data_IF_775547469546
#
_entry.id   IF_775547469546
#
_cell.length_a   1.000
_cell.length_b   1.000
_cell.length_c   1.000
_cell.angle_alpha   90.00
_cell.angle_beta   90.00
_cell.angle_gamma   90.00
#
_symmetry.space_group_name_H-M   'P 1'
#
loop_
_entity.id
_entity.type
_entity.pdbx_description
1 polymer ?
#
# COMPACT_ATOMS: atom_id res chain seq x y z
N UNK A 1 7.38 19.22 -22.90
CA UNK A 1 5.52 19.32 -24.03
C UNK A 1 6.14 20.82 -24.37
N UNK A 2 6.39 22.41 -23.68
CA UNK A 2 6.10 23.40 -24.70
C UNK A 2 7.48 23.42 -25.83
N UNK A 3 8.53 22.73 -25.53
CA UNK A 3 9.70 22.52 -26.64
C UNK A 3 9.07 21.61 -27.92
N UNK A 4 8.06 21.48 -27.62
CA UNK A 4 7.43 20.40 -28.72
C UNK A 4 5.97 20.81 -29.44
N UNK A 5 5.81 22.26 -28.86
CA UNK A 5 4.89 22.90 -29.21
C UNK A 5 3.37 22.29 -28.76
N UNK A 6 3.65 21.27 -27.42
CA UNK A 6 2.56 20.99 -27.16
C UNK A 6 2.01 22.27 -26.15
N UNK A 7 0.38 22.05 -25.35
CA UNK A 7 0.04 22.87 -24.85
C UNK A 7 -0.71 21.77 -24.05
N UNK A 8 -0.46 21.73 -22.91
CA UNK A 8 -1.35 21.00 -21.57
C UNK A 8 -2.22 21.73 -20.84
N UNK A 9 -3.42 21.60 -20.79
CA UNK A 9 -4.12 22.73 -19.62
C UNK A 9 -3.93 22.45 -17.82
N UNK A 10 -3.02 21.77 -18.10
CA UNK A 10 -2.42 21.31 -16.30
C UNK A 10 -2.46 19.69 -16.08
N UNK A 11 -3.07 19.07 -17.07
CA UNK A 11 -3.57 17.47 -16.81
C UNK A 11 -2.47 16.54 -16.78
N UNK A 12 -1.27 16.88 -17.41
CA UNK A 12 -0.31 16.09 -17.94
C UNK A 12 1.09 16.40 -16.44
N UNK A 13 0.86 17.99 -16.83
CA UNK A 13 1.91 18.65 -15.73
C UNK A 13 1.81 18.48 -14.56
N UNK A 14 0.31 18.30 -13.44
CA UNK A 14 0.50 18.05 -12.34
C UNK A 14 -0.01 16.38 -12.14
N UNK A 15 -0.28 15.93 -13.18
CA UNK A 15 -0.09 14.01 -13.14
C UNK A 15 1.27 13.64 -12.87
N UNK A 16 2.32 14.83 -13.55
CA UNK A 16 3.61 14.89 -13.44
C UNK A 16 4.40 15.58 -12.23
N UNK A 17 3.55 16.23 -11.57
CA UNK A 17 4.14 17.41 -10.33
C UNK A 17 4.54 16.91 -9.50
N UNK A 18 3.93 15.83 -9.05
CA UNK A 18 4.32 14.96 -7.85
C UNK A 18 4.20 13.28 -8.05
N UNK A 19 4.62 12.18 -7.29
CA UNK A 19 4.50 10.97 -7.19
C UNK A 19 3.39 10.52 -6.77
N UNK A 20 2.93 9.25 -6.65
CA UNK A 20 2.91 8.04 -7.83
C UNK A 20 2.85 9.19 -9.10
N UNK A 21 3.96 8.76 -10.14
CA UNK A 21 3.72 9.13 -11.44
C UNK A 21 2.39 7.69 -11.90
N UNK A 22 1.96 8.02 -12.94
CA UNK A 22 1.26 7.65 -13.79
C UNK A 22 2.28 6.47 -14.20
N UNK A 23 1.27 5.35 -14.83
CA UNK A 23 2.08 4.26 -15.60
C UNK A 23 2.18 4.62 -17.21
N UNK A 24 3.62 4.26 -17.52
CA UNK A 24 3.06 4.49 -19.29
C UNK A 24 2.18 4.38 -19.85
N UNK A 25 1.56 3.50 -19.65
CA UNK A 25 0.13 2.22 -20.19
C UNK A 25 -1.05 3.53 -19.81
N UNK A 26 -1.40 4.60 -18.25
CA UNK A 26 -2.27 5.70 -17.80
C UNK A 26 -1.39 6.87 -18.70
N UNK A 27 -0.46 7.15 -19.04
CA UNK A 27 -0.34 8.50 -19.13
C UNK A 27 -0.10 8.32 -20.62
N UNK A 28 -0.10 7.20 -21.28
CA UNK A 28 -0.32 6.90 -23.04
C UNK A 28 -1.79 6.92 -23.26
N UNK A 29 -2.56 6.72 -22.24
CA UNK A 29 -4.44 6.92 -22.70
C UNK A 29 -4.37 8.33 -22.64
N UNK A 30 -3.80 8.93 -21.22
CA UNK A 30 -4.20 10.29 -21.47
C UNK A 30 -4.32 11.43 -22.09
N UNK A 31 -2.58 11.05 -23.05
CA UNK A 31 -1.71 11.09 -23.86
C UNK A 31 -3.14 11.58 -25.39
N UNK A 32 -3.50 10.48 -25.52
CA UNK A 32 -4.07 9.96 -26.44
C UNK A 32 -5.70 10.64 -26.09
N UNK A 33 -6.16 11.22 -25.34
CA UNK A 33 -7.30 11.92 -24.70
C UNK A 33 -7.37 13.16 -25.10
N UNK A 34 -6.13 13.70 -24.54
CA UNK A 34 -5.77 14.98 -25.54
C UNK A 34 -5.62 14.72 -26.99
N UNK A 35 -6.17 15.89 -27.58
CA UNK A 35 -6.08 16.53 -28.85
C UNK A 35 -4.83 16.98 -29.12
N UNK A 36 -3.61 16.59 -28.87
CA UNK A 36 -1.97 16.78 -28.71
C UNK A 36 -1.52 16.48 -30.54
N UNK A 37 -1.49 17.44 -31.15
CA UNK A 37 -0.38 17.26 -32.40
C UNK A 37 0.94 17.07 -32.18
N UNK A 38 0.91 15.79 -32.34
CA UNK A 38 2.28 15.11 -32.07
C UNK A 38 3.14 15.33 -33.62
N UNK A 39 4.47 15.38 -33.50
CA UNK A 39 5.42 15.44 -34.40
C UNK A 39 5.35 14.16 -34.87
N UNK A 40 5.51 14.03 -36.86
CA UNK A 40 5.44 12.77 -37.71
C UNK A 40 5.57 11.47 -36.91
N UNK A 41 6.97 11.10 -36.15
CA UNK A 41 7.63 10.52 -35.96
C UNK A 41 7.91 10.19 -34.61
N UNK A 42 6.63 10.72 -33.56
CA UNK A 42 6.04 10.88 -31.94
C UNK A 42 4.99 9.97 -32.12
N UNK A 43 4.83 8.90 -30.81
CA UNK A 43 4.27 8.19 -30.51
C UNK A 43 3.58 8.82 -29.46
N UNK A 44 2.25 9.08 -28.97
CA UNK A 44 1.97 8.62 -27.50
C UNK A 44 2.53 7.95 -26.51
N UNK A 45 3.02 6.94 -26.99
CA UNK A 45 4.05 5.54 -27.00
C UNK A 45 5.30 6.41 -26.22
N UNK A 46 6.25 6.73 -27.19
CA UNK A 46 7.16 7.27 -27.16
C UNK A 46 7.37 8.71 -26.40
N UNK A 47 6.46 9.45 -26.57
CA UNK A 47 6.08 10.48 -25.58
C UNK A 47 5.60 10.36 -24.30
N UNK A 48 4.99 9.22 -23.87
CA UNK A 48 5.00 8.78 -22.59
C UNK A 48 5.98 8.67 -21.84
N UNK A 49 7.09 7.86 -22.71
CA UNK A 49 8.40 7.19 -21.89
C UNK A 49 9.25 8.42 -22.07
N UNK A 50 9.39 8.82 -22.35
CA UNK A 50 10.20 10.05 -22.34
C UNK A 50 9.57 11.54 -21.54
N UNK A 51 8.52 11.27 -21.29
CA UNK A 51 7.93 11.95 -19.97
C UNK A 51 8.21 11.62 -18.80
N UNK A 52 7.80 10.22 -18.77
CA UNK A 52 8.38 9.61 -17.46
C UNK A 52 9.62 9.18 -17.43
N UNK A 53 10.31 9.32 -17.96
CA UNK A 53 11.99 9.55 -17.78
C UNK A 53 12.96 10.48 -17.38
N UNK A 54 12.03 11.63 -17.57
CA UNK A 54 12.19 12.88 -17.59
C UNK A 54 11.58 13.66 -16.20
N UNK A 55 10.84 13.00 -15.26
CA UNK A 55 10.29 12.80 -14.08
C UNK A 55 11.35 11.98 -13.11
N UNK A 56 12.41 11.68 -13.35
CA UNK A 56 13.42 10.50 -12.72
C UNK A 56 12.91 10.35 -11.33
N UNK A 57 13.06 9.12 -10.79
CA UNK A 57 13.05 8.17 -9.47
C UNK A 57 13.73 9.31 -8.60
N UNK A 58 15.04 10.30 -9.06
CA UNK A 58 15.98 10.38 -8.17
C UNK A 58 15.36 12.33 -8.68
N UNK A 59 14.73 12.98 -9.31
CA UNK A 59 14.36 14.20 -9.09
C UNK A 59 13.92 15.25 -7.66
N UNK A 60 14.55 15.66 -7.45
CA UNK A 60 14.96 16.88 -6.18
C UNK A 60 13.00 16.68 -5.57
N UNK A 61 12.19 16.77 -6.85
CA UNK A 61 10.31 16.79 -6.48
C UNK A 61 10.12 15.41 -5.50
N UNK A 62 11.06 14.15 -6.22
CA UNK A 62 10.82 12.64 -6.11
C UNK A 62 11.56 12.38 -4.63
N UNK A 63 12.38 12.99 -4.50
CA UNK A 63 13.64 12.65 -3.57
C UNK A 63 13.11 13.59 -2.20
N UNK A 64 12.35 14.51 -2.64
CA UNK A 64 11.64 15.76 -1.22
C UNK A 64 10.14 14.95 -0.81
N UNK A 65 9.79 13.70 -2.08
CA UNK A 65 8.40 12.85 -1.73
C UNK A 65 8.76 11.91 -1.11
N UNK A 66 9.78 11.14 -1.21
CA UNK A 66 10.54 9.90 -0.68
C UNK A 66 10.89 10.41 0.77
N UNK A 67 11.43 11.59 1.22
CA UNK A 67 11.94 12.60 2.47
C UNK A 67 10.68 12.64 3.44
N UNK A 68 9.39 13.16 2.83
CA UNK A 68 8.08 13.52 2.61
C UNK A 68 7.57 12.15 3.31
N UNK A 69 7.66 11.35 3.08
CA UNK A 69 6.61 9.61 2.96
C UNK A 69 7.26 8.62 3.00
N UNK A 70 8.62 8.88 3.03
CA UNK A 70 9.35 7.58 2.46
C UNK A 70 10.07 6.66 4.26
N UNK A 71 8.93 6.88 5.52
CA UNK A 71 9.35 6.74 6.31
C UNK A 71 10.05 5.32 7.06
N UNK A 72 9.82 4.13 6.15
CA UNK A 72 10.30 2.58 6.23
C UNK A 72 11.28 3.04 7.12
N UNK A 73 12.61 3.53 6.95
CA UNK A 73 13.51 3.25 6.81
C UNK A 73 14.19 3.81 8.39
N UNK A 74 13.37 4.49 8.85
CA UNK A 74 13.13 5.31 10.36
C UNK A 74 12.49 3.94 11.47
N UNK A 75 12.54 3.20 11.01
CA UNK A 75 11.72 2.15 11.54
C UNK A 75 12.74 1.31 12.51
N UNK A 76 14.26 1.03 11.64
CA UNK A 76 15.13 0.71 12.57
C UNK A 76 15.62 1.35 14.10
N UNK A 77 15.76 3.06 14.07
CA UNK A 77 15.62 3.88 14.83
C UNK A 77 14.91 3.57 16.12
N UNK A 78 13.81 3.29 15.91
CA UNK A 78 12.51 2.63 16.93
C UNK A 78 12.62 1.39 17.67
N UNK A 79 12.81 1.79 19.09
CA UNK A 79 12.71 0.69 20.16
C UNK A 79 11.49 -0.16 20.18
N UNK A 80 11.13 -1.54 20.27
CA UNK A 80 10.36 -1.95 20.46
C UNK A 80 10.01 -1.59 22.13
N UNK A 81 8.55 -1.98 22.26
CA UNK A 81 7.93 -1.39 23.32
C UNK A 81 6.75 -0.93 23.66
N UNK A 82 5.84 -0.81 24.60
CA UNK A 82 4.60 0.46 24.55
C UNK A 82 5.52 1.52 25.01
N UNK A 83 6.56 2.12 25.53
CA UNK A 83 7.21 3.40 25.76
C UNK A 83 7.19 4.00 24.33
N UNK A 84 7.49 3.32 23.18
CA UNK A 84 7.75 3.97 21.79
C UNK A 84 6.42 3.04 20.78
N UNK A 85 5.28 2.53 21.33
CA UNK A 85 4.30 2.52 20.37
C UNK A 85 3.68 3.53 19.64
N UNK A 86 3.34 4.58 20.46
CA UNK A 86 2.49 5.64 19.65
C UNK A 86 3.20 6.76 17.99
N UNK A 87 4.99 5.80 18.77
CA UNK A 87 5.84 6.46 17.34
C UNK A 87 6.23 5.33 16.37
N UNK A 88 5.98 4.51 17.13
CA UNK A 88 5.96 3.05 15.90
C UNK A 88 4.36 3.57 14.97
N UNK A 89 3.80 3.83 15.42
CA UNK A 89 2.54 3.67 14.80
C UNK A 89 2.20 4.76 13.81
N UNK A 90 2.88 6.03 14.27
CA UNK A 90 3.08 7.23 13.69
C UNK A 90 4.05 6.92 12.19
N UNK A 91 4.98 6.27 12.39
CA UNK A 91 5.93 5.93 11.68
C UNK A 91 5.40 5.16 10.51
N UNK A 92 4.92 4.22 10.78
CA UNK A 92 4.33 3.14 10.29
C UNK A 92 2.83 3.41 9.35
N UNK A 93 2.33 4.36 9.87
CA UNK A 93 1.45 5.14 9.28
C UNK A 93 2.11 6.13 7.93
N UNK A 94 3.08 7.13 8.31
CA UNK A 94 3.87 7.84 7.58
C UNK A 94 4.23 7.18 6.09
N UNK A 95 4.70 5.47 6.51
CA UNK A 95 5.18 4.80 5.67
C UNK A 95 4.01 4.35 5.00
N UNK A 96 3.33 3.74 5.43
CA UNK A 96 2.32 3.20 4.23
C UNK A 96 1.53 3.87 3.43
N UNK A 97 1.63 5.05 4.03
CA UNK A 97 0.96 6.31 3.07
C UNK A 97 1.87 6.66 2.20
N UNK A 98 3.12 6.35 2.35
CA UNK A 98 4.13 6.37 1.04
C UNK A 98 3.56 5.50 -0.24
N UNK A 99 3.91 4.26 0.25
CA UNK A 99 3.58 2.65 0.35
C UNK A 99 2.92 2.41 -0.82
N UNK A 100 1.62 2.79 -0.18
CA UNK A 100 0.19 2.58 -1.06
C UNK A 100 -0.25 4.09 -1.39
N UNK A 101 0.07 4.74 -1.59
CA UNK A 101 -0.16 6.11 -2.44
C UNK A 101 -0.73 5.92 -4.28
N UNK A 102 -1.83 6.14 -4.26
CA UNK A 102 -2.33 5.70 -5.49
C UNK A 102 -2.84 4.00 -5.63
N UNK A 103 -3.16 3.52 -4.62
CA UNK A 103 -3.64 2.14 -4.35
C UNK A 103 -4.67 2.25 -3.43
N UNK A 104 -4.55 2.90 -2.11
CA UNK A 104 -5.12 3.33 -0.95
C UNK A 104 -5.41 4.93 -0.21
N UNK A 105 -6.18 5.44 0.08
CA UNK A 105 -6.48 6.44 -0.07
C UNK A 105 -6.99 7.04 1.59
N UNK A 106 -6.82 8.33 1.83
CA UNK A 106 -7.72 8.96 3.37
C UNK A 106 -7.18 7.86 4.38
N UNK A 107 -6.21 7.49 4.46
CA UNK A 107 -5.51 7.05 5.84
C UNK A 107 -5.58 8.06 7.31
N UNK A 108 -6.13 7.37 8.04
CA UNK A 108 -6.24 8.05 9.12
C UNK A 108 -5.79 7.12 10.39
N UNK A 109 -5.68 7.49 11.57
CA UNK A 109 -4.95 7.28 12.88
C UNK A 109 -6.13 7.45 14.45
N UNK A 110 -6.03 6.22 14.70
CA UNK A 110 -6.97 6.04 16.00
C UNK A 110 -8.82 5.82 15.60
N UNK A 111 -9.06 5.41 14.46
CA UNK A 111 -10.83 5.82 13.66
C UNK A 111 -11.28 4.63 15.00
N UNK A 112 -12.02 5.59 15.31
CA UNK A 112 -13.34 5.16 15.60
C UNK A 112 -14.47 3.87 15.20
N UNK A 113 -14.93 2.98 15.15
CA UNK A 113 -16.05 2.17 14.42
C UNK A 113 -16.92 1.52 15.21
N UNK A 114 -17.85 1.43 14.44
CA UNK A 114 -18.99 0.38 15.44
C UNK A 114 -19.51 1.40 16.83
N UNK A 115 -19.96 2.43 16.16
CA UNK A 115 -20.31 3.83 16.79
C UNK A 115 -19.50 4.17 18.24
N UNK A 116 -18.23 4.20 18.05
CA UNK A 116 -17.43 4.46 19.30
C UNK A 116 -16.77 3.41 19.96
N UNK A 117 -17.53 1.95 19.59
CA UNK A 117 -17.14 0.77 20.50
C UNK A 117 -15.60 -0.21 20.15
N UNK A 118 -15.45 0.53 19.14
CA UNK A 118 -14.04 0.28 18.14
C UNK A 118 -12.89 0.91 17.96
N UNK A 119 -11.77 0.75 17.86
CA UNK A 119 -10.36 1.93 17.69
C UNK A 119 -9.14 0.88 16.69
N UNK A 120 -9.46 1.41 15.42
CA UNK A 120 -8.40 0.50 14.82
C UNK A 120 -7.23 1.91 14.98
N UNK A 121 -6.23 1.29 14.89
CA UNK A 121 -4.75 2.13 15.27
C UNK A 121 -4.62 2.81 13.31
N UNK A 122 -4.87 2.01 12.45
CA UNK A 122 -4.91 3.20 10.93
C UNK A 122 -6.10 2.13 10.38
N UNK A 123 -6.36 3.44 9.65
CA UNK A 123 -7.63 2.96 8.28
C UNK A 123 -7.02 3.18 7.01
N UNK A 124 -7.31 2.95 5.92
CA UNK A 124 -7.06 3.69 4.87
C UNK A 124 -8.59 3.07 4.47
N UNK A 125 -8.70 4.27 3.10
CA UNK A 125 -10.14 3.44 2.00
C UNK A 125 -9.26 3.06 0.62
N UNK A 126 -9.97 1.96 0.39
CA UNK A 126 -9.83 1.27 -0.99
C UNK A 126 -10.12 2.09 -2.17
N UNK A 127 -9.48 2.73 -3.13
CA UNK A 127 -9.77 3.15 -4.22
C UNK A 127 -9.26 2.62 -5.39
N UNK A 128 -8.06 1.45 -5.16
CA UNK A 128 -7.42 1.15 -5.89
C UNK A 128 -8.63 0.51 -7.45
N UNK A 129 -8.33 0.64 -8.54
CA UNK A 129 -8.35 0.29 -10.01
C UNK A 129 -8.12 -1.16 -10.40
N UNK A 130 -6.69 -1.51 -10.23
CA UNK A 130 -6.07 -2.29 -10.34
C UNK A 130 -5.27 -3.33 -9.22
N UNK A 131 -4.56 -4.09 -9.92
CA UNK A 131 -3.60 -4.84 -8.58
C UNK A 131 -4.37 -5.70 -7.43
N UNK A 132 -3.54 -5.72 -6.44
CA UNK A 132 -3.87 -6.79 -5.57
C UNK A 132 -5.29 -5.97 -4.66
N UNK A 133 -4.66 -4.90 -4.15
CA UNK A 133 -6.16 -4.12 -3.81
C UNK A 133 -7.03 -3.99 -4.26
N UNK A 134 -7.45 -3.92 -5.82
CA UNK A 134 -8.68 -3.84 -6.44
C UNK A 134 -8.82 -4.92 -6.54
N UNK A 135 -8.61 -6.71 -6.33
CA UNK A 135 -8.89 -7.93 -6.88
C UNK A 135 -9.61 -8.14 -5.38
N UNK A 136 -9.01 -7.93 -4.17
CA UNK A 136 -9.78 -7.82 -2.74
C UNK A 136 -10.93 -6.78 -2.76
N UNK A 137 -11.05 -5.58 -3.36
CA UNK A 137 -12.03 -4.85 -3.15
C UNK A 137 -13.47 -5.34 -4.01
N UNK A 138 -13.01 -5.76 -5.01
CA UNK A 138 -14.40 -6.39 -6.04
C UNK A 138 -14.17 -7.91 -6.17
N UNK A 139 -13.70 -8.73 -4.96
CA UNK A 139 -14.40 -9.95 -4.91
C UNK A 139 -15.29 -9.98 -3.97
N UNK A 140 -16.54 -10.86 -4.42
CA UNK A 140 -17.90 -10.60 -3.68
C UNK A 140 -17.51 -11.71 -1.82
N UNK A 141 -16.28 -12.20 -1.83
CA UNK A 141 -16.23 -12.79 -0.47
C UNK A 141 -15.88 -12.22 0.28
N UNK A 142 -14.66 -10.90 0.03
CA UNK A 142 -13.76 -10.07 0.76
C UNK A 142 -14.52 -8.77 0.96
N UNK A 143 -15.04 -8.08 -0.55
CA UNK A 143 -15.46 -6.63 -0.72
C UNK A 143 -14.65 -5.71 0.43
N UNK A 144 -13.17 -5.50 0.18
CA UNK A 144 -12.12 -4.63 0.80
C UNK A 144 -12.47 -3.35 0.05
N UNK A 145 -13.61 -2.43 0.75
CA UNK A 145 -13.59 -1.27 0.65
C UNK A 145 -13.08 -0.50 1.70
N UNK A 146 -12.19 -0.98 2.74
CA UNK A 146 -11.97 -0.23 3.76
C UNK A 146 -10.29 -1.44 4.52
N UNK A 147 -9.48 -0.68 4.55
CA UNK A 147 -8.32 -1.46 4.99
C UNK A 147 -7.93 -1.18 6.42
N UNK A 148 -8.80 -2.09 7.30
CA UNK A 148 -8.28 -1.79 8.56
C UNK A 148 -6.60 -2.32 9.18
N UNK A 149 -5.93 -1.63 10.00
CA UNK A 149 -4.41 -1.54 9.84
C UNK A 149 -4.47 -1.90 11.75
N UNK A 150 -3.74 -3.15 12.18
CA UNK A 150 -3.54 -3.22 13.86
C UNK A 150 -1.81 -3.13 13.82
N UNK A 151 -1.02 -2.29 14.65
CA UNK A 151 0.21 -2.18 14.87
C UNK A 151 0.59 -2.56 15.90
N UNK A 152 1.60 -3.20 16.08
CA UNK A 152 1.76 -4.20 17.64
C UNK A 152 3.62 -3.93 17.70
N UNK A 153 3.98 -2.50 18.43
CA UNK A 153 5.49 -2.19 18.76
C UNK A 153 5.93 -3.71 19.82
N UNK A 154 6.05 -4.67 19.72
CA UNK A 154 6.74 -6.40 20.73
C UNK A 154 7.50 -6.89 20.11
N UNK A 155 8.30 -6.98 21.01
CA UNK A 155 9.52 -8.61 20.69
C UNK A 155 8.82 -9.76 20.89
N UNK A 156 7.40 -9.90 21.45
CA UNK A 156 6.98 -11.62 21.78
C UNK A 156 6.06 -11.80 20.33
N UNK A 157 5.90 -13.12 20.22
CA UNK A 157 5.42 -13.56 19.11
C UNK A 157 3.87 -12.85 19.51
N UNK A 158 3.10 -12.95 18.12
CA UNK A 158 1.95 -12.81 18.47
C UNK A 158 0.84 -13.65 18.68
N UNK A 159 -0.19 -13.49 19.43
CA UNK A 159 -0.72 -14.64 19.91
C UNK A 159 -2.71 -14.10 19.70
N UNK A 160 -3.15 -15.21 20.04
CA UNK A 160 -4.57 -15.25 19.61
C UNK A 160 -5.39 -14.27 19.63
N UNK A 161 -5.41 -12.99 20.77
CA UNK A 161 -5.72 -11.87 21.49
C UNK A 161 -5.56 -10.55 19.82
N UNK A 162 -4.00 -10.91 19.11
CA UNK A 162 -3.70 -9.68 18.27
C UNK A 162 -4.74 -9.87 16.85
N UNK A 163 -4.70 -11.17 16.20
CA UNK A 163 -5.99 -11.56 15.27
C UNK A 163 -7.25 -11.92 15.88
N UNK A 164 -7.68 -12.00 16.75
CA UNK A 164 -9.03 -11.74 17.18
C UNK A 164 -9.55 -10.31 17.00
N UNK A 165 -8.14 -9.18 17.41
CA UNK A 165 -8.77 -8.11 17.88
C UNK A 165 -8.46 -7.42 16.21
N UNK A 166 -8.00 -7.63 15.42
CA UNK A 166 -8.46 -7.71 13.97
C UNK A 166 -9.91 -8.01 13.19
N UNK A 167 -9.89 -9.29 13.30
CA UNK A 167 -11.03 -10.08 13.18
C UNK A 167 -12.07 -9.31 13.58
N UNK A 168 -12.20 -8.88 14.53
CA UNK A 168 -13.80 -8.22 14.93
C UNK A 168 -13.78 -6.40 14.38
N UNK A 169 -12.53 -6.17 13.59
CA UNK A 169 -13.06 -5.09 12.94
C UNK A 169 -13.41 -5.45 11.25
N UNK A 170 -13.28 -6.54 10.99
CA UNK A 170 -13.54 -7.05 9.62
C UNK A 170 -15.11 -7.23 9.59
N UNK A 171 -16.17 -6.35 8.96
CA UNK A 171 -17.53 -6.62 8.82
C UNK A 171 -17.68 -6.72 7.28
N UNK A 172 -19.32 -6.57 7.12
CA UNK A 172 -19.14 -6.48 5.30
C UNK A 172 -19.35 -5.01 4.91
N UNK A 173 -19.71 -3.96 5.75
CA UNK A 173 -19.59 -2.70 5.68
C UNK A 173 -17.88 -2.05 5.61
N UNK A 174 -17.12 -2.42 6.05
CA UNK A 174 -15.60 -2.37 6.21
C UNK A 174 -14.92 -3.24 5.35
N UNK A 175 -15.29 -4.31 5.02
CA UNK A 175 -14.42 -5.25 4.24
C UNK A 175 -13.90 -6.65 5.28
N UNK A 176 -13.52 -7.85 4.53
CA UNK A 176 -12.90 -8.67 5.34
C UNK A 176 -11.58 -8.89 4.75
N UNK A 177 -10.75 -7.68 4.74
CA UNK A 177 -9.27 -7.73 4.33
C UNK A 177 -8.65 -6.90 5.52
N UNK A 178 -7.40 -7.80 6.47
CA UNK A 178 -6.98 -6.39 7.32
C UNK A 178 -5.48 -6.66 7.24
N UNK A 179 -4.88 -5.20 7.89
CA UNK A 179 -3.46 -5.57 8.09
C UNK A 179 -2.92 -5.92 8.97
N UNK A 180 -2.03 -6.74 9.29
CA UNK A 180 -1.41 -7.04 10.78
C UNK A 180 0.17 -6.50 10.91
N UNK A 181 0.75 -5.09 11.23
CA UNK A 181 1.95 -5.00 11.21
C UNK A 181 2.63 -4.78 12.65
N UNK A 182 3.58 -5.51 13.01
CA UNK A 182 4.57 -5.74 13.32
C UNK A 182 6.03 -5.88 13.45
N UNK A 183 6.92 -5.95 14.78
CA UNK A 183 7.95 -5.71 14.58
C UNK A 183 9.03 -6.62 13.92
N UNK A 184 9.05 -7.96 14.67
CA UNK A 184 8.74 -10.11 13.88
C UNK A 184 8.88 -10.39 14.61
N UNK A 185 8.39 -11.88 14.21
CA UNK A 185 8.08 -12.92 14.92
C UNK A 185 9.01 -14.00 14.87
N UNK A 186 9.26 -14.85 15.74
CA UNK A 186 9.78 -15.88 15.89
C UNK A 186 9.43 -17.63 15.37
N UNK A 187 8.25 -17.73 15.85
CA UNK A 187 6.98 -18.50 15.39
C UNK A 187 6.29 -18.41 14.09
N UNK A 188 6.61 -18.65 13.16
CA UNK A 188 5.76 -18.33 11.68
C UNK A 188 4.44 -19.37 11.50
N UNK A 189 5.13 -20.19 12.05
CA UNK A 189 4.11 -21.64 11.82
C UNK A 189 3.08 -21.63 12.72
N UNK A 190 3.08 -20.82 13.92
CA UNK A 190 1.70 -20.87 15.05
C UNK A 190 1.36 -19.35 14.25
N UNK A 191 1.61 -18.46 13.33
CA UNK A 191 1.08 -17.83 13.18
C UNK A 191 0.43 -17.93 11.67
N UNK A 192 1.09 -18.62 10.94
CA UNK A 192 0.49 -18.62 9.55
C UNK A 192 -0.99 -20.09 9.88
N UNK A 193 -1.06 -20.68 11.56
CA UNK A 193 -2.15 -21.43 11.51
C UNK A 193 -3.02 -20.09 12.36
N UNK A 194 -3.25 -19.19 12.90
CA UNK A 194 -3.78 -17.98 13.21
C UNK A 194 -4.81 -17.63 11.78
N UNK A 195 -3.31 -17.35 11.01
CA UNK A 195 -4.14 -16.47 9.79
C UNK A 195 -4.89 -17.79 8.84
N UNK A 196 -4.51 -18.53 8.38
CA UNK A 196 -5.38 -19.67 8.25
C UNK A 196 -7.35 -20.23 8.74
N UNK A 197 -7.11 -20.04 10.04
CA UNK A 197 -7.51 -20.03 11.03
C UNK A 197 -8.77 -19.53 10.74
N UNK A 198 -8.89 -17.60 10.61
CA UNK A 198 -9.41 -16.43 10.16
C UNK A 198 -9.64 -17.20 8.64
N UNK A 199 -8.71 -16.94 7.96
CA UNK A 199 -9.37 -17.47 6.32
C UNK A 199 -10.72 -18.50 6.04
N UNK A 200 -10.44 -19.34 7.01
CA UNK A 200 -11.49 -20.60 6.90
C UNK A 200 -12.52 -19.53 7.35
N UNK A 201 -12.71 -18.65 7.56
CA UNK A 201 -14.03 -17.58 8.42
C UNK A 201 -14.15 -16.54 7.65
N UNK A 202 -13.49 -16.70 5.80
CA UNK A 202 -13.65 -16.02 5.01
C UNK A 202 -12.83 -14.42 5.46
N UNK A 203 -12.02 -14.49 6.29
CA UNK A 203 -11.40 -12.88 6.49
C UNK A 203 -9.91 -13.50 6.80
N UNK A 204 -9.47 -12.41 5.52
CA UNK A 204 -8.12 -12.34 5.26
C UNK A 204 -7.19 -11.69 5.95
N UNK A 205 -6.31 -11.73 6.95
CA UNK A 205 -5.29 -11.52 7.90
C UNK A 205 -3.95 -10.97 7.03
N UNK A 206 -3.56 -10.23 6.80
CA UNK A 206 -2.41 -10.61 5.78
C UNK A 206 -1.16 -9.89 7.14
N UNK A 207 -0.35 -10.67 7.16
CA UNK A 207 0.78 -9.73 7.90
C UNK A 207 2.24 -9.51 7.82
N UNK A 208 2.36 -8.20 8.18
CA UNK A 208 3.73 -7.70 7.78
C UNK A 208 4.62 -7.36 8.60
N UNK A 209 5.84 -7.71 9.29
CA UNK A 209 6.69 -7.52 9.66
C UNK A 209 7.60 -6.32 9.35
N UNK A 210 8.18 -5.73 10.08
CA UNK A 210 9.34 -4.19 9.90
C UNK A 210 10.04 -4.85 8.52
N UNK A 211 10.54 -6.04 8.23
CA UNK A 211 11.43 -6.10 6.61
C UNK A 211 10.27 -6.10 5.76
N UNK A 212 8.96 -7.20 5.78
CA UNK A 212 8.39 -6.71 4.56
C UNK A 212 7.35 -5.21 4.55
N UNK A 213 7.70 -4.07 5.49
CA UNK A 213 7.79 -2.60 5.19
C UNK A 213 8.34 -2.12 4.51
N UNK A 214 9.93 -2.54 5.00
CA UNK A 214 10.97 -2.35 4.06
C UNK A 214 11.06 -2.49 2.53
N UNK A 215 10.56 -3.97 2.26
CA UNK A 215 10.12 -4.62 1.10
C UNK A 215 9.66 -4.01 0.33
N UNK A 216 8.31 -3.92 0.77
CA UNK A 216 7.21 -3.12 -0.24
C UNK A 216 7.59 -1.35 -0.15
N UNK A 217 8.71 -0.66 0.59
CA UNK A 217 8.98 0.40 0.55
C UNK A 217 9.70 0.32 -0.77
N UNK A 218 10.90 -0.80 -0.60
CA UNK A 218 11.79 -0.77 -1.92
C UNK A 218 10.87 -1.50 -3.25
N UNK A 219 10.16 -2.01 -3.34
CA UNK A 219 9.38 -2.18 -4.06
C UNK A 219 8.39 -1.14 -4.89
N UNK A 220 7.88 -0.31 -4.10
CA UNK A 220 7.42 1.01 -4.25
C UNK A 220 7.94 2.12 -5.10
N UNK A 221 9.42 2.57 -4.52
CA UNK A 221 10.36 3.23 -4.39
C UNK A 221 11.89 2.92 -5.69
N UNK A 222 11.97 1.79 -5.82
CA UNK A 222 13.12 1.16 -6.60
C UNK A 222 12.59 0.20 -7.13
N UNK A 223 11.47 0.03 -7.06
CA UNK A 223 11.17 -1.32 -7.69
C UNK A 223 9.57 -0.75 -9.36
N UNK A 224 10.04 -1.91 -10.08
CA UNK A 224 8.54 -1.65 -11.09
C UNK A 224 7.15 -1.73 -10.94
N UNK A 225 6.52 -0.87 -11.69
CA UNK A 225 4.73 -1.18 -11.54
C UNK A 225 4.49 -2.57 -11.22
N UNK A 226 3.71 -2.64 -9.94
CA UNK A 226 3.08 -4.48 -9.69
C UNK A 226 4.07 -4.99 -8.69
N UNK A 227 4.95 -4.44 -8.43
CA UNK A 227 6.25 -5.51 -7.53
C UNK A 227 5.40 -5.45 -5.86
N UNK A 228 4.98 -3.99 -5.60
CA UNK A 228 4.07 -4.00 -4.29
C UNK A 228 2.92 -4.75 -4.46
N UNK A 229 2.13 -5.51 -5.32
CA UNK A 229 1.21 -6.54 -5.18
C UNK A 229 1.91 -7.76 -5.31
N UNK A 230 2.98 -8.40 -5.86
CA UNK A 230 3.77 -9.58 -5.85
C UNK A 230 3.86 -9.82 -4.32
N UNK A 231 4.17 -8.80 -3.84
CA UNK A 231 4.39 -8.96 -2.16
C UNK A 231 2.94 -9.21 -1.16
N UNK A 232 2.18 -8.70 -1.84
CA UNK A 232 1.14 -9.22 -1.18
C UNK A 232 0.31 -10.47 -2.00
N UNK A 233 0.49 -10.87 -3.15
CA UNK A 233 0.09 -11.99 -3.47
C UNK A 233 0.90 -13.02 -3.09
N UNK A 234 2.16 -13.25 -2.82
CA UNK A 234 3.09 -14.22 -1.84
C UNK A 234 2.83 -14.37 -0.76
N UNK A 235 2.48 -13.00 0.09
CA UNK A 235 1.90 -13.20 1.19
C UNK A 235 0.24 -14.55 1.45
N UNK A 236 -0.53 -13.81 0.63
CA UNK A 236 -1.85 -14.29 0.22
C UNK A 236 -1.48 -16.17 -0.48
N UNK A 237 -0.76 -16.31 -1.42
CA UNK A 237 0.20 -17.76 -1.34
C UNK A 237 0.17 -18.41 -0.11
N UNK A 238 0.91 -17.97 0.45
CA UNK A 238 1.60 -18.54 1.82
C UNK A 238 0.49 -18.59 2.68
N UNK A 239 -0.58 -17.96 2.82
CA UNK A 239 -2.13 -18.12 3.36
C UNK A 239 -2.60 -19.34 2.89
N UNK A 240 -3.22 -19.54 1.94
CA UNK A 240 -3.83 -20.34 1.00
C UNK A 240 -3.24 -22.00 0.50
N UNK A 241 -2.12 -22.33 0.56
CA UNK A 241 -1.07 -23.24 -0.25
C UNK A 241 -0.81 -23.94 0.92
N UNK A 242 0.14 -23.04 1.91
CA UNK A 242 0.58 -23.69 3.21
C UNK A 242 -0.15 -24.32 4.42
N UNK A 243 -0.84 -25.42 3.56
CA UNK A 243 -1.57 -26.15 5.03
C UNK A 243 -0.41 -26.57 5.45
N UNK A 244 -0.70 -26.52 7.13
CA UNK A 244 0.25 -27.25 8.46
C UNK A 244 -0.44 -28.76 7.93
N UNK A 245 0.36 -29.79 7.39
CA UNK A 245 0.43 -30.91 7.39
C UNK A 245 0.38 -31.46 8.92
#
# INVERSE_FOLDING_TARGET
MRRFGLTDPGEIVDALSEPPFPSRAALEKKLRSLDLRLPRNVSARLLSEALLASVSEDSPATLKWREKFGDAPKLAAIKSGATQAGLYHRTIFAALQGIFNGLLANGRIEQEINTGIHRVDIMFDNFADKGFFAEVRNSPQLSSNYVPIECKNYTADLESPEYDQLSGRLNDDVGRVGLLVFRKIKNRTKALAHQQAKWKKREMIIMLDDADILRLHKARYDGRPGDVDVVFFEKVREIQLNSTK
#
